data_IF_226174713233
#
_entry.id   IF_226174713233
#
_cell.length_a   1.000
_cell.length_b   1.000
_cell.length_c   1.000
_cell.angle_alpha   90.00
_cell.angle_beta   90.00
_cell.angle_gamma   90.00
#
_symmetry.space_group_name_H-M   'P 1'
#
loop_
_entity.id
_entity.type
_entity.pdbx_description
1 polymer ?
#
# COMPACT_ATOMS: atom_id res chain seq x y z
N UNK A 1 22.98 7.60 -16.20
CA UNK A 1 22.27 6.58 -16.27
C UNK A 1 23.10 5.29 -15.50
N UNK A 2 22.64 4.48 -14.78
CA UNK A 2 23.56 3.50 -14.14
C UNK A 2 23.40 2.03 -14.74
N UNK A 3 24.31 1.44 -15.54
CA UNK A 3 24.05 0.26 -16.29
C UNK A 3 24.23 -0.51 -15.08
N UNK A 4 23.52 -0.81 -14.05
CA UNK A 4 23.00 -1.75 -13.59
C UNK A 4 21.88 -2.00 -13.07
N UNK A 5 20.93 -1.05 -13.49
CA UNK A 5 19.35 -1.17 -13.33
C UNK A 5 18.91 -1.13 -14.34
N UNK A 6 17.72 -1.89 -14.76
CA UNK A 6 16.71 -1.58 -15.51
C UNK A 6 16.57 -0.39 -15.76
N UNK A 7 16.16 0.21 -17.02
CA UNK A 7 15.91 1.90 -17.60
C UNK A 7 14.66 2.23 -17.00
N UNK A 8 13.77 1.24 -16.79
CA UNK A 8 12.43 1.54 -16.24
C UNK A 8 12.59 2.18 -15.09
N UNK A 9 13.36 1.16 -14.33
CA UNK A 9 13.84 1.46 -13.02
C UNK A 9 14.43 2.54 -12.10
N UNK A 10 15.14 2.94 -13.35
CA UNK A 10 16.06 4.70 -13.39
C UNK A 10 14.81 5.35 -13.36
N UNK A 11 14.25 5.33 -14.75
CA UNK A 11 13.25 6.23 -14.93
C UNK A 11 12.39 6.58 -13.91
N UNK A 12 11.76 5.59 -13.00
CA UNK A 12 10.91 5.68 -11.87
C UNK A 12 12.16 6.52 -11.11
N UNK A 13 12.96 6.06 -10.24
CA UNK A 13 13.90 7.11 -9.47
C UNK A 13 14.11 8.50 -9.67
N UNK A 14 14.28 8.54 -10.87
CA UNK A 14 14.44 9.72 -11.24
C UNK A 14 13.20 10.62 -11.49
N UNK A 15 12.28 10.36 -11.83
CA UNK A 15 11.03 10.89 -11.95
C UNK A 15 10.25 11.24 -10.58
N UNK A 16 10.82 10.40 -9.30
CA UNK A 16 10.71 10.42 -7.96
C UNK A 16 11.78 11.77 -7.29
N UNK A 17 12.15 11.58 -7.57
CA UNK A 17 13.69 12.42 -7.61
C UNK A 17 13.48 13.69 -8.06
N UNK A 18 13.06 13.79 -9.13
CA UNK A 18 13.08 15.56 -10.07
C UNK A 18 11.30 15.36 -9.97
N UNK A 19 10.63 14.65 -9.62
CA UNK A 19 9.17 15.52 -9.56
C UNK A 19 8.71 15.31 -11.34
N UNK A 20 9.58 15.15 -12.39
CA UNK A 20 9.26 15.32 -13.33
C UNK A 20 8.48 14.59 -13.98
N UNK A 21 7.04 14.54 -14.78
CA UNK A 21 6.58 13.28 -15.20
C UNK A 21 7.21 12.77 -16.85
N UNK A 22 6.49 11.80 -16.79
CA UNK A 22 6.88 10.86 -18.21
C UNK A 22 7.61 11.81 -19.29
N UNK A 23 6.12 12.48 -19.74
CA UNK A 23 6.42 13.21 -20.80
C UNK A 23 7.26 14.15 -21.04
N UNK A 24 7.28 14.92 -19.67
CA UNK A 24 8.71 15.71 -19.25
C UNK A 24 9.94 15.08 -19.68
N UNK A 25 10.64 13.95 -19.39
CA UNK A 25 11.19 13.19 -19.80
C UNK A 25 11.78 12.87 -21.43
N UNK A 26 10.83 12.74 -22.06
CA UNK A 26 11.30 12.72 -23.46
C UNK A 26 11.85 13.86 -23.84
N UNK A 27 10.94 14.99 -23.59
CA UNK A 27 11.80 16.38 -24.33
C UNK A 27 13.23 17.26 -23.51
N UNK A 28 13.46 16.77 -22.43
CA UNK A 28 14.20 17.06 -21.84
C UNK A 28 15.19 15.91 -21.23
N UNK A 29 16.52 15.87 -21.10
CA UNK A 29 17.57 15.59 -20.62
C UNK A 29 17.25 15.99 -19.21
N UNK A 30 17.36 15.00 -18.04
CA UNK A 30 17.47 15.18 -16.76
C UNK A 30 18.95 15.73 -16.21
N UNK A 31 18.80 16.93 -15.94
CA UNK A 31 20.27 18.17 -15.48
C UNK A 31 19.95 18.16 -13.79
N UNK A 32 20.25 16.89 -13.36
CA UNK A 32 20.23 16.86 -11.67
C UNK A 32 20.90 18.17 -11.03
N UNK A 33 20.45 18.88 -10.10
CA UNK A 33 21.70 19.70 -9.22
C UNK A 33 22.30 18.43 -8.05
N UNK A 34 22.91 19.33 -7.61
CA UNK A 34 23.87 18.19 -6.79
C UNK A 34 22.90 17.10 -5.49
N UNK A 35 21.59 18.06 -4.95
CA UNK A 35 21.42 17.19 -3.53
C UNK A 35 20.14 16.29 -4.70
N UNK A 36 19.60 16.23 -5.99
CA UNK A 36 18.84 15.04 -6.52
C UNK A 36 19.88 14.19 -7.08
N UNK A 37 21.18 14.42 -7.58
CA UNK A 37 22.08 13.74 -8.04
C UNK A 37 22.24 12.89 -6.84
N UNK A 38 22.65 13.42 -5.42
CA UNK A 38 22.75 12.27 -4.26
C UNK A 38 22.05 11.24 -3.63
N UNK A 39 20.77 12.16 -3.76
CA UNK A 39 19.27 11.09 -3.58
C UNK A 39 19.34 10.20 -4.75
N UNK A 40 19.37 10.50 -5.75
CA UNK A 40 19.05 9.21 -7.10
C UNK A 40 20.27 8.39 -6.94
N UNK A 41 21.23 8.55 -6.44
CA UNK A 41 22.95 7.88 -5.96
C UNK A 41 22.61 7.13 -5.04
N UNK A 42 22.11 7.33 -3.82
CA UNK A 42 21.51 6.88 -2.40
C UNK A 42 20.35 6.04 -2.84
N UNK A 43 19.44 6.33 -3.64
CA UNK A 43 18.21 5.03 -4.12
C UNK A 43 18.49 4.35 -5.04
N UNK A 44 19.87 4.18 -6.01
CA UNK A 44 20.12 2.97 -6.92
C UNK A 44 20.65 2.40 -5.72
N UNK A 45 21.67 2.51 -4.84
CA UNK A 45 22.30 1.96 -4.12
C UNK A 45 21.43 1.10 -3.00
N UNK A 46 20.59 1.17 -2.92
CA UNK A 46 19.12 0.69 -1.72
C UNK A 46 18.39 -0.30 -2.89
N UNK A 47 18.38 0.00 -4.13
CA UNK A 47 17.81 -0.70 -5.10
C UNK A 47 18.89 -2.18 -5.37
N UNK A 48 20.12 -1.32 -6.01
CA UNK A 48 20.85 -2.31 -5.98
C UNK A 48 21.23 -3.55 -4.54
N UNK A 49 20.82 -3.23 -3.68
CA UNK A 49 20.70 -3.80 -2.08
C UNK A 49 19.64 -4.86 -1.79
N UNK A 50 18.71 -4.75 -2.62
CA UNK A 50 17.40 -5.88 -2.85
C UNK A 50 16.34 -4.97 -2.80
N UNK A 51 16.36 -3.50 -2.02
CA UNK A 51 15.30 -3.39 -1.22
C UNK A 51 14.22 -2.85 -2.91
N UNK A 52 12.49 -3.57 -2.13
CA UNK A 52 11.83 -2.96 -3.82
C UNK A 52 11.20 -1.85 -3.90
N UNK A 53 11.42 -1.70 -5.37
CA UNK A 53 10.82 -0.60 -5.95
C UNK A 53 9.75 0.35 -5.18
N UNK A 54 8.98 -0.18 -4.90
CA UNK A 54 7.45 0.36 -3.91
C UNK A 54 8.32 0.89 -2.54
N UNK A 55 8.85 0.51 -1.84
CA UNK A 55 9.51 0.73 -0.60
C UNK A 55 10.13 2.34 -0.85
N UNK A 56 11.37 2.01 -1.62
CA UNK A 56 11.99 3.55 -2.54
C UNK A 56 11.18 4.59 -2.79
N UNK A 57 9.91 4.03 -3.53
CA UNK A 57 9.27 5.30 -4.00
C UNK A 57 7.82 5.75 -3.08
N UNK A 58 8.05 5.13 -2.17
CA UNK A 58 7.01 4.91 -1.03
C UNK A 58 5.04 4.77 -0.88
N UNK A 59 5.29 4.55 -2.59
CA UNK A 59 4.29 4.09 -3.13
C UNK A 59 3.95 3.09 -3.79
N UNK A 60 2.36 2.10 -4.12
CA UNK A 60 2.63 1.13 -4.78
C UNK A 60 1.07 1.30 -5.68
N UNK A 61 0.53 1.05 -6.63
CA UNK A 61 -0.61 0.94 -6.88
C UNK A 61 -1.34 -0.23 -6.83
N UNK A 62 -2.93 -0.31 -6.37
CA UNK A 62 -3.45 -1.17 -6.34
C UNK A 62 -4.91 -0.54 -6.47
N UNK A 63 -5.73 -1.22 -7.29
CA UNK A 63 -6.73 -1.16 -7.48
C UNK A 63 -7.18 0.52 -8.24
N UNK A 64 -6.83 1.20 -9.14
CA UNK A 64 -6.31 1.95 -9.74
C UNK A 64 -6.21 3.63 -8.82
N UNK A 65 -5.51 3.13 -8.04
CA UNK A 65 -5.16 4.28 -6.51
C UNK A 65 -3.80 4.23 -6.55
N UNK A 66 -3.27 5.22 -6.27
CA UNK A 66 -1.79 5.49 -5.65
C UNK A 66 -1.84 4.71 -4.21
N UNK A 67 -1.61 4.18 -3.31
CA UNK A 67 -1.21 3.76 -2.05
C UNK A 67 -0.25 3.77 -1.18
N UNK A 68 0.20 4.84 -0.29
CA UNK A 68 1.55 5.02 0.57
C UNK A 68 1.81 3.48 1.12
N UNK A 69 3.16 2.91 0.94
CA UNK A 69 3.89 1.92 1.31
C UNK A 69 4.99 2.30 2.21
N UNK A 70 5.44 1.38 2.94
CA UNK A 70 6.52 0.97 3.73
C UNK A 70 7.37 -0.38 3.99
N UNK A 71 8.31 -0.23 4.89
CA UNK A 71 8.77 -1.41 5.11
C UNK A 71 7.94 -2.33 6.55
N UNK A 72 7.10 -1.30 7.34
CA UNK A 72 6.28 -1.93 7.60
C UNK A 72 4.75 -2.42 7.31
N UNK A 73 4.34 -2.73 6.32
CA UNK A 73 3.86 -3.07 5.52
C UNK A 73 3.68 -4.39 4.40
N UNK A 74 2.86 -5.12 4.22
CA UNK A 74 3.47 -6.07 2.78
C UNK A 74 2.53 -4.91 1.65
N UNK A 75 3.77 -4.94 0.68
CA UNK A 75 3.14 -4.33 -0.50
C UNK A 75 2.01 -4.91 -1.50
N UNK A 76 1.23 -4.55 -1.30
CA UNK A 76 -0.12 -4.74 -2.44
C UNK A 76 0.01 -5.56 -3.27
N UNK A 77 -0.19 -6.85 -3.72
CA UNK A 77 -0.20 -7.73 -4.79
C UNK A 77 -1.16 -7.67 -5.48
N UNK A 78 -1.56 -7.14 -6.89
CA UNK A 78 -2.55 -7.32 -7.60
C UNK A 78 -3.27 -8.45 -7.60
N UNK A 79 -2.94 -9.64 -7.26
CA UNK A 79 -4.28 -10.72 -6.95
C UNK A 79 -5.18 -10.25 -5.43
N UNK A 80 -4.54 -9.80 -5.36
CA UNK A 80 -5.51 -9.15 -3.96
C UNK A 80 -6.72 -8.38 -4.01
N UNK A 81 -6.91 -7.44 -5.27
CA UNK A 81 -7.56 -7.14 -5.81
C UNK A 81 -8.97 -7.90 -5.94
N UNK A 82 -8.50 -9.19 -6.03
CA UNK A 82 -9.80 -9.97 -6.37
C UNK A 82 -10.58 -10.18 -5.06
N UNK A 83 -10.25 -9.61 -4.21
CA UNK A 83 -11.09 -9.71 -2.25
C UNK A 83 -12.10 -8.30 -2.50
N UNK A 84 -11.34 -7.67 -3.12
CA UNK A 84 -12.15 -5.66 -3.21
C UNK A 84 -13.15 -6.32 -3.87
N UNK A 85 -13.28 -6.96 -5.46
CA UNK A 85 -14.21 -7.08 -6.46
C UNK A 85 -15.12 -8.18 -5.76
N UNK A 86 -14.67 -9.18 -5.05
CA UNK A 86 -15.80 -10.45 -4.09
C UNK A 86 -16.30 -9.47 -3.34
N UNK A 87 -16.19 -8.29 -2.23
CA UNK A 87 -16.70 -7.73 -1.28
C UNK A 87 -18.12 -6.68 -2.41
N UNK A 88 -17.42 -5.78 -3.38
CA UNK A 88 -18.19 -5.22 -4.32
C UNK A 88 -19.17 -5.79 -4.33
N UNK A 89 -19.12 -7.31 -5.24
CA UNK A 89 -20.09 -7.99 -5.34
C UNK A 89 -20.88 -8.19 -4.52
N UNK A 90 -21.27 -9.15 -3.60
CA UNK A 90 -21.58 -10.00 -2.91
C UNK A 90 -21.86 -8.96 -1.53
N UNK A 91 -21.62 -8.02 -1.01
CA UNK A 91 -21.88 -7.38 0.21
C UNK A 91 -23.81 -6.59 0.27
N UNK A 92 -24.10 -6.54 1.06
CA UNK A 92 -25.37 -5.93 1.01
C UNK A 92 -25.33 -4.21 1.18
N UNK A 93 -26.46 -3.59 0.95
CA UNK A 93 -26.18 -2.03 1.26
C UNK A 93 -26.35 -1.99 3.05
N UNK A 94 -25.49 -1.49 3.50
CA UNK A 94 -25.20 -0.80 4.64
C UNK A 94 -24.31 -2.22 5.51
N UNK A 95 -23.74 -3.14 4.77
CA UNK A 95 -23.27 -4.38 5.17
C UNK A 95 -21.75 -3.59 6.20
N UNK A 96 -21.22 -4.61 7.48
CA UNK A 96 -20.70 -4.37 7.82
C UNK A 96 -19.00 -4.97 7.09
N UNK A 97 -18.13 -4.72 7.08
CA UNK A 97 -16.61 -5.52 6.17
C UNK A 97 -15.86 -5.18 7.31
N UNK A 98 -15.12 -6.59 7.81
CA UNK A 98 -13.92 -6.49 8.33
C UNK A 98 -12.88 -7.14 7.29
N UNK A 99 -11.27 -5.64 7.48
CA UNK A 99 -10.41 -6.14 6.82
C UNK A 99 -9.21 -6.80 8.10
N UNK A 100 -8.96 -7.76 8.01
CA UNK A 100 -8.11 -8.14 9.28
C UNK A 100 -6.55 -8.27 8.54
N UNK A 101 -5.63 -8.01 9.13
CA UNK A 101 -3.83 -7.69 8.50
C UNK A 101 -4.41 -6.36 7.66
N UNK A 102 -4.66 -5.34 7.71
CA UNK A 102 -5.17 -4.55 7.10
C UNK A 102 -3.92 -3.94 6.16
N UNK A 103 -2.59 -4.22 7.20
CA UNK A 103 -1.22 -3.75 6.35
C UNK A 103 -1.27 -1.90 5.81
N UNK A 104 -0.90 -1.77 4.85
CA UNK A 104 -1.13 -0.25 4.06
C UNK A 104 -2.92 -0.06 4.16
N UNK A 105 -3.75 -0.79 4.16
CA UNK A 105 -5.31 -0.55 4.03
C UNK A 105 -5.92 -0.86 2.77
N UNK A 106 -4.97 -1.33 1.88
CA UNK A 106 -5.45 -1.13 0.38
C UNK A 106 -6.66 -1.84 0.09
N UNK A 107 -6.67 -3.12 0.96
CA UNK A 107 -8.01 -3.41 0.56
C UNK A 107 -9.14 -2.57 1.23
N UNK A 108 -9.21 -2.44 2.35
CA UNK A 108 -10.07 -1.59 3.47
C UNK A 108 -10.68 -0.49 2.55
N UNK A 109 -9.26 0.65 2.47
CA UNK A 109 -9.70 1.67 1.67
C UNK A 109 -9.98 1.85 0.52
N UNK A 110 -10.17 0.64 -0.15
CA UNK A 110 -10.40 0.41 -2.32
C UNK A 110 -11.90 0.30 -1.56
N UNK A 111 -12.52 -0.64 -0.75
CA UNK A 111 -13.80 -0.97 -0.70
C UNK A 111 -14.49 0.27 0.00
N UNK A 112 -13.82 1.29 0.81
CA UNK A 112 -14.55 2.34 1.42
C UNK A 112 -14.95 3.42 0.76
N UNK A 113 -13.80 3.09 -0.76
CA UNK A 113 -14.03 4.32 -1.66
C UNK A 113 -15.32 4.06 -2.82
N UNK A 114 -14.78 2.96 -2.80
CA UNK A 114 -16.05 2.23 -3.96
C UNK A 114 -17.50 2.00 -3.79
N UNK A 115 -17.70 1.96 -2.23
CA UNK A 115 -18.61 1.65 -2.09
C UNK A 115 -18.95 2.38 -0.20
N UNK A 116 -19.50 3.53 -0.01
CA UNK A 116 -19.39 4.73 0.88
C UNK A 116 -20.83 4.51 1.96
N UNK A 117 -21.60 3.93 1.21
CA UNK A 117 -22.71 2.84 2.01
C UNK A 117 -22.15 1.60 3.18
N UNK A 118 -20.57 1.08 2.61
CA UNK A 118 -20.46 0.08 3.70
C UNK A 118 -20.12 0.45 5.10
N UNK A 119 -20.02 -0.02 6.24
CA UNK A 119 -19.33 0.08 7.63
C UNK A 119 -17.97 -0.53 7.51
N UNK A 120 -16.90 -0.36 6.87
CA UNK A 120 -15.79 -0.68 6.47
C UNK A 120 -14.68 -0.60 8.18
N UNK A 121 -14.48 -1.86 8.50
CA UNK A 121 -13.63 -1.59 9.75
C UNK A 121 -12.19 -2.63 9.54
N UNK A 122 -10.94 -2.12 10.00
CA UNK A 122 -9.90 -2.23 9.64
C UNK A 122 -9.21 -2.68 10.76
N UNK A 123 -8.46 -3.80 10.68
CA UNK A 123 -7.59 -4.11 12.35
C UNK A 123 -5.96 -4.82 11.57
N UNK A 124 -5.26 -4.14 12.78
CA UNK A 124 -3.84 -4.44 12.29
C UNK A 124 -3.20 -4.86 13.65
N UNK A 125 -1.98 -5.26 13.65
CA UNK A 125 -1.13 -5.51 15.46
C UNK A 125 -0.49 -4.21 15.49
N UNK A 126 0.11 -3.90 14.12
CA UNK A 126 1.47 -3.19 13.81
C UNK A 126 0.49 -1.78 13.96
N UNK A 127 1.30 -0.70 14.97
CA UNK A 127 0.41 0.75 15.00
C UNK A 127 1.19 1.68 13.76
N UNK A 128 2.57 1.25 13.06
CA UNK A 128 2.99 1.93 11.82
C UNK A 128 2.08 1.65 9.96
N UNK A 129 1.44 0.12 10.48
CA UNK A 129 0.44 0.11 9.47
C UNK A 129 -0.81 0.47 9.36
N UNK A 130 -1.26 0.64 10.63
CA UNK A 130 -2.39 1.53 11.04
C UNK A 130 -2.60 2.96 10.72
N UNK A 131 -1.54 3.73 11.13
CA UNK A 131 -0.69 5.02 10.41
C UNK A 131 -1.08 5.49 8.89
N UNK A 132 -0.61 4.01 8.37
CA UNK A 132 -0.04 3.76 6.66
C UNK A 132 -1.57 4.20 6.41
N UNK A 133 -2.25 2.82 6.96
CA UNK A 133 -3.68 2.91 6.35
C UNK A 133 -4.48 3.40 6.14
N UNK A 134 -4.50 5.23 7.81
CA UNK A 134 -5.21 6.31 8.41
C UNK A 134 -4.89 6.70 7.12
N UNK A 135 -3.87 7.22 6.97
CA UNK A 135 -3.11 8.27 5.77
C UNK A 135 -3.65 7.93 4.25
N UNK A 136 -3.71 6.61 4.13
CA UNK A 136 -4.40 6.39 2.81
C UNK A 136 -6.05 6.23 2.64
N UNK A 137 -6.53 5.96 4.01
CA UNK A 137 -7.99 6.11 3.98
C UNK A 137 -8.63 7.84 4.06
N UNK A 138 -8.06 8.82 4.59
CA UNK A 138 -7.64 9.99 4.47
C UNK A 138 -7.45 10.51 2.74
N UNK A 139 -6.96 10.10 2.28
CA UNK A 139 -6.72 10.04 0.63
C UNK A 139 -7.47 9.77 -0.45
N UNK A 140 -7.99 8.57 -0.14
CA UNK A 140 -8.70 7.80 -1.07
C UNK A 140 -10.27 7.53 -0.76
N UNK A 141 -10.54 7.50 0.87
CA UNK A 141 -11.91 7.09 1.55
C UNK A 141 -12.77 7.91 2.28
N UNK A 142 -11.73 9.58 2.58
CA UNK A 142 -12.28 10.33 2.96
C UNK A 142 -12.26 9.96 4.79
N UNK A 143 -11.59 9.37 5.28
CA UNK A 143 -11.23 8.58 6.26
C UNK A 143 -12.09 7.83 6.88
N UNK A 144 -13.12 7.29 6.03
CA UNK A 144 -14.42 7.06 6.44
C UNK A 144 -14.07 4.90 6.82
N UNK A 145 -12.62 4.55 6.95
CA UNK A 145 -12.38 3.87 6.96
C UNK A 145 -12.03 3.78 8.56
N UNK A 146 -12.65 2.60 9.93
CA UNK A 146 -12.25 2.52 11.42
C UNK A 146 -11.20 1.46 11.46
N UNK A 147 -10.04 2.16 12.11
CA UNK A 147 -8.81 1.20 12.19
C UNK A 147 -9.16 1.01 13.80
N UNK A 148 -8.75 0.09 13.83
CA UNK A 148 -8.44 -0.32 15.39
C UNK A 148 -7.36 -1.22 15.39
N UNK A 149 -6.13 -0.93 16.45
CA UNK A 149 -5.43 -1.61 16.62
C UNK A 149 -5.33 -3.22 17.21
N UNK A 150 -5.74 -4.35 16.68
CA UNK A 150 -6.02 -5.41 17.35
C UNK A 150 -4.88 -6.72 16.75
N UNK A 151 -5.00 -7.91 18.02
CA UNK A 151 -4.75 -8.94 17.47
C UNK A 151 -5.75 -10.06 16.87
N UNK A 152 -5.60 -10.22 15.54
CA UNK A 152 -6.79 -10.80 15.10
C UNK A 152 -8.30 -10.02 15.88
N UNK A 153 -8.96 -10.67 16.42
CA UNK A 153 -10.50 -10.46 17.02
C UNK A 153 -10.29 -9.40 18.01
N UNK A 154 -9.53 -9.90 19.27
CA UNK A 154 -9.36 -9.38 20.28
C UNK A 154 -9.36 -8.48 20.66
N UNK A 155 -9.74 -7.11 20.26
CA UNK A 155 -10.16 -5.81 20.85
C UNK A 155 -11.54 -5.29 19.89
N UNK A 156 -12.47 -6.55 19.37
CA UNK A 156 -13.80 -6.32 18.49
C UNK A 156 -14.93 -6.82 19.68
N UNK A 157 -15.66 -6.30 19.41
CA UNK A 157 -17.32 -6.32 20.22
C UNK A 157 -18.05 -7.73 19.77
N UNK A 158 -18.01 -8.31 20.38
CA UNK A 158 -18.74 -9.62 19.87
C UNK A 158 -20.27 -9.29 19.94
N UNK A 159 -20.80 -8.30 20.30
CA UNK A 159 -22.05 -7.47 20.29
C UNK A 159 -22.62 -7.01 19.01
N UNK A 160 -21.52 -6.81 17.95
CA UNK A 160 -21.60 -6.28 16.64
C UNK A 160 -20.96 -6.74 15.62
N UNK A 161 -21.52 -8.28 14.86
CA UNK A 161 -21.17 -9.21 14.36
C UNK A 161 -20.86 -8.76 12.43
N UNK A 162 -20.17 -9.29 12.05
CA UNK A 162 -19.64 -8.53 10.52
C UNK A 162 -20.34 -9.48 10.03
N UNK A 163 -21.04 -8.86 8.80
CA UNK A 163 -21.50 -9.41 7.35
C UNK A 163 -20.66 -10.33 6.40
N UNK A 164 -19.22 -9.40 6.30
CA UNK A 164 -18.32 -9.76 5.55
C UNK A 164 -17.02 -10.12 6.60
N UNK A 165 -16.24 -11.07 6.39
CA UNK A 165 -14.77 -10.65 6.63
C UNK A 165 -14.01 -11.36 5.94
N UNK A 166 -12.65 -10.56 5.64
CA UNK A 166 -12.01 -10.79 4.75
C UNK A 166 -10.46 -10.52 5.33
N UNK A 167 -9.48 -11.24 4.51
CA UNK A 167 -7.92 -11.35 4.89
C UNK A 167 -6.99 -11.79 3.88
N UNK A 168 -6.12 -10.70 3.69
CA UNK A 168 -4.71 -11.22 3.21
C UNK A 168 -3.34 -11.46 4.25
N UNK A 169 -3.52 -12.14 5.11
CA UNK A 169 -2.28 -12.32 5.90
C UNK A 169 -0.74 -12.58 5.12
N UNK A 170 0.04 -12.44 6.11
CA UNK A 170 1.29 -13.23 5.51
C UNK A 170 1.43 -14.42 5.42
N UNK A 171 1.45 -15.10 4.30
CA UNK A 171 2.06 -16.95 4.22
C UNK A 171 3.17 -17.42 4.90
N UNK A 172 4.02 -16.57 5.53
CA UNK A 172 5.23 -17.24 5.78
C UNK A 172 5.35 -17.27 7.03
N UNK A 173 5.86 -18.15 7.86
CA UNK A 173 5.86 -18.18 9.45
C UNK A 173 7.28 -17.40 9.65
N UNK A 174 7.05 -16.42 10.99
CA UNK A 174 8.01 -15.84 11.82
C UNK A 174 8.99 -16.80 11.56
N UNK A 175 10.36 -16.14 11.22
CA UNK A 175 11.46 -16.73 11.44
C UNK A 175 11.62 -17.98 9.99
N UNK A 176 11.44 -18.04 9.13
CA UNK A 176 11.42 -18.88 7.52
C UNK A 176 12.31 -18.35 7.31
N UNK A 177 13.44 -18.97 6.61
CA UNK A 177 14.82 -18.34 5.80
C UNK A 177 14.43 -18.03 4.50
N UNK A 178 13.33 -17.15 4.39
CA UNK A 178 12.82 -16.73 3.11
C UNK A 178 12.87 -15.77 3.27
N UNK A 179 12.64 -15.04 4.78
CA UNK A 179 12.57 -13.86 5.24
C UNK A 179 13.35 -12.88 4.93
N UNK A 180 14.81 -13.34 4.84
CA UNK A 180 16.23 -12.56 5.38
C UNK A 180 16.76 -12.30 3.66
#
# INVERSE_FOLDING_TARGET
>A
MNPALPLLEQRLLLTHVTGLSREQWITREPNLNAEQQEQYDSLVARRLSGVPMAYLLGAREFYGRSFYVSPAVLIPRPETELLVEFVLQHAAPGARVLDAGTGSGAIAVSIAAERPDLQVVAVDLNDDALALAGRNSTRWAEGRVHLVRSDWFSALSEQEPFDVIISNPPYIAAGDPHLQ
#
